data_IF_295169199787
#
_entry.id   IF_295169199787
#
_cell.length_a   1.000
_cell.length_b   1.000
_cell.length_c   1.000
_cell.angle_alpha   90.00
_cell.angle_beta   90.00
_cell.angle_gamma   90.00
#
_symmetry.space_group_name_H-M   'P 1'
#
loop_
_entity.id
_entity.type
_entity.pdbx_description
1 polymer ?
#
# COMPACT_ATOMS: atom_id res chain seq x y z
N UNK A 1 9.52 2.28 60.29
CA UNK A 1 9.98 1.07 59.42
C UNK A 1 10.38 1.03 58.18
N UNK A 2 11.41 1.04 57.54
CA UNK A 2 11.69 1.40 56.20
C UNK A 2 11.29 -0.20 55.06
N UNK A 3 10.30 -0.48 54.89
CA UNK A 3 10.19 -1.60 53.63
C UNK A 3 10.60 -1.23 52.75
N UNK A 4 12.27 -1.83 52.37
CA UNK A 4 12.81 -1.51 51.02
C UNK A 4 12.66 -2.81 50.39
N UNK A 5 12.12 -2.66 48.90
CA UNK A 5 11.89 -3.90 48.15
C UNK A 5 13.20 -4.43 47.69
N UNK A 6 13.51 -5.62 47.67
CA UNK A 6 14.81 -6.01 47.23
C UNK A 6 14.74 -6.41 45.99
N UNK A 7 15.57 -5.60 45.29
CA UNK A 7 16.17 -6.04 43.37
C UNK A 7 15.59 -7.74 43.25
N UNK A 8 15.36 -7.97 42.23
CA UNK A 8 15.26 -9.44 41.95
C UNK A 8 16.47 -9.64 41.57
N UNK A 9 16.03 -10.95 42.25
CA UNK A 9 17.69 -11.91 42.09
C UNK A 9 17.77 -12.37 40.38
N UNK A 10 19.24 -12.28 40.21
CA UNK A 10 19.42 -12.29 38.67
C UNK A 10 19.26 -13.74 37.79
N UNK A 11 17.61 -13.84 37.37
CA UNK A 11 17.68 -15.40 37.32
C UNK A 11 18.43 -15.07 35.80
N UNK A 12 19.25 -16.61 35.28
CA UNK A 12 19.80 -17.37 34.57
C UNK A 12 19.86 -16.31 33.12
N UNK A 13 21.08 -15.98 33.03
CA UNK A 13 22.06 -15.32 31.94
C UNK A 13 21.03 -16.37 30.79
N UNK A 14 20.13 -16.07 30.54
CA UNK A 14 20.04 -16.26 29.17
C UNK A 14 20.98 -16.30 28.00
N UNK A 15 21.68 -17.08 27.83
CA UNK A 15 23.19 -17.10 26.58
C UNK A 15 21.88 -17.08 25.31
N UNK A 16 22.03 -15.68 24.82
CA UNK A 16 21.19 -15.43 24.03
C UNK A 16 22.07 -16.08 22.38
N UNK A 17 21.42 -17.09 22.17
CA UNK A 17 21.96 -18.50 21.09
C UNK A 17 21.84 -17.05 19.75
N UNK A 18 23.09 -16.03 19.73
CA UNK A 18 23.34 -15.71 18.93
C UNK A 18 23.30 -16.09 17.61
N UNK A 19 23.14 -15.19 16.41
CA UNK A 19 22.83 -16.11 14.91
C UNK A 19 23.52 -16.58 14.46
N UNK A 20 22.83 -17.98 14.01
CA UNK A 20 24.09 -18.72 13.46
C UNK A 20 24.53 -18.30 12.49
N UNK A 21 25.77 -18.30 12.08
CA UNK A 21 26.14 -18.43 10.82
C UNK A 21 25.76 -19.78 9.77
N UNK A 22 24.92 -19.26 9.10
CA UNK A 22 24.71 -20.24 7.99
C UNK A 22 25.73 -20.82 6.71
N UNK A 23 26.26 -21.27 7.54
CA UNK A 23 27.27 -22.57 6.92
C UNK A 23 26.57 -23.43 5.95
N UNK A 24 25.96 -23.65 4.91
CA UNK A 24 25.53 -24.79 3.96
C UNK A 24 24.53 -24.25 2.98
N UNK A 25 25.49 -24.23 1.85
CA UNK A 25 24.97 -24.41 0.71
C UNK A 25 23.43 -23.25 -0.11
N UNK A 26 23.80 -22.30 -0.47
CA UNK A 26 22.70 -22.37 -2.23
C UNK A 26 23.55 -22.42 -2.54
N UNK A 27 24.01 -23.25 -3.61
CA UNK A 27 24.17 -22.76 -5.02
C UNK A 27 23.07 -22.71 -6.11
N UNK A 28 22.16 -21.51 -5.49
CA UNK A 28 21.02 -21.02 -5.81
C UNK A 28 21.68 -19.40 -6.47
N UNK A 29 21.93 -19.40 -7.63
CA UNK A 29 22.55 -18.47 -8.20
C UNK A 29 21.16 -17.06 -8.46
N UNK A 30 20.24 -18.21 -8.24
CA UNK A 30 18.68 -16.99 -8.52
C UNK A 30 18.36 -16.33 -7.30
N UNK A 31 18.42 -16.71 -5.86
CA UNK A 31 18.42 -15.88 -4.55
C UNK A 31 18.97 -14.53 -4.52
N UNK A 32 19.28 -14.24 -5.38
CA UNK A 32 19.36 -12.69 -5.31
C UNK A 32 18.33 -11.78 -5.22
N UNK A 33 17.96 -11.91 -3.54
CA UNK A 33 16.90 -10.91 -3.50
C UNK A 33 17.19 -9.34 -3.88
N UNK A 34 16.42 -8.90 -4.93
CA UNK A 34 16.33 -7.97 -5.58
C UNK A 34 15.85 -6.93 -4.97
N UNK A 35 15.38 -6.89 -3.28
CA UNK A 35 15.03 -6.22 -2.80
C UNK A 35 16.22 -4.69 -2.66
N UNK A 36 17.65 -4.97 -2.82
CA UNK A 36 18.56 -3.57 -2.63
C UNK A 36 19.04 -3.30 -4.13
N UNK A 37 18.12 -3.28 -4.99
CA UNK A 37 17.91 -2.83 -6.04
C UNK A 37 16.90 -1.81 -6.42
N UNK A 38 16.81 -0.55 -5.58
CA UNK A 38 16.21 0.26 -5.04
C UNK A 38 17.02 1.34 -6.69
N UNK A 39 16.27 1.49 -7.35
CA UNK A 39 16.88 2.11 -8.44
C UNK A 39 17.97 3.59 -7.57
N UNK A 40 18.42 3.85 -8.84
CA UNK A 40 19.78 4.90 -8.66
C UNK A 40 19.15 6.25 -8.98
N UNK A 41 17.97 6.47 -8.79
CA UNK A 41 16.78 7.82 -7.99
C UNK A 41 16.26 7.82 -6.64
N UNK A 42 16.57 7.35 -6.12
CA UNK A 42 15.81 7.40 -4.87
C UNK A 42 16.93 8.85 -3.73
N UNK A 43 15.86 9.55 -3.17
CA UNK A 43 17.11 10.21 -2.64
C UNK A 43 18.28 9.69 -1.17
N UNK A 44 19.29 9.99 -1.81
CA UNK A 44 20.60 9.69 -0.95
C UNK A 44 19.76 10.13 0.59
N UNK A 45 19.45 9.13 1.80
CA UNK A 45 19.46 9.76 3.19
C UNK A 45 20.52 10.69 3.94
N UNK A 46 19.83 11.78 4.15
CA UNK A 46 20.98 12.72 4.60
C UNK A 46 20.50 12.53 6.50
N UNK A 47 21.96 12.53 7.27
CA UNK A 47 21.93 13.05 8.50
C UNK A 47 22.11 14.18 8.80
N UNK A 48 21.46 14.93 9.69
CA UNK A 48 20.72 16.41 10.62
C UNK A 48 21.21 16.45 12.10
N UNK A 49 21.79 16.79 12.45
CA UNK A 49 21.81 16.84 13.91
C UNK A 49 21.51 18.49 14.41
N UNK A 50 20.83 18.57 15.36
CA UNK A 50 19.91 20.00 15.70
C UNK A 50 21.04 20.28 17.26
N UNK A 51 21.70 21.45 17.49
CA UNK A 51 22.54 21.91 18.41
C UNK A 51 21.84 23.15 19.00
N UNK A 52 21.25 23.13 20.47
CA UNK A 52 20.74 24.20 21.18
C UNK A 52 21.50 25.41 21.34
N UNK A 53 22.97 25.28 21.30
CA UNK A 53 23.85 26.62 21.31
C UNK A 53 24.59 26.62 20.43
N UNK A 54 25.73 27.70 19.87
CA UNK A 54 26.68 27.36 19.71
C UNK A 54 28.74 27.50 20.43
N UNK A 55 27.75 26.44 21.53
CA UNK A 55 29.49 26.53 21.86
C UNK A 55 29.84 25.18 22.15
N UNK A 56 30.81 24.98 22.20
CA UNK A 56 31.77 24.16 21.82
C UNK A 56 31.64 22.70 22.76
N UNK A 57 30.84 21.82 22.39
CA UNK A 57 30.71 20.57 23.41
C UNK A 57 32.05 19.91 24.08
N UNK A 58 31.24 19.05 25.05
CA UNK A 58 32.72 17.71 25.40
C UNK A 58 33.14 16.69 23.67
N UNK A 59 34.58 17.11 23.19
CA UNK A 59 34.50 16.34 22.16
C UNK A 59 34.74 16.73 20.87
N UNK A 60 34.45 18.33 21.46
CA UNK A 60 34.44 19.39 19.82
C UNK A 60 35.79 20.50 19.76
N UNK A 61 36.55 20.52 21.39
CA UNK A 61 37.75 21.10 21.65
C UNK A 61 39.03 19.87 21.12
N UNK A 62 40.05 20.90 20.44
CA UNK A 62 40.60 20.23 19.69
C UNK A 62 42.32 19.92 20.82
N UNK A 63 42.87 18.92 20.59
CA UNK A 63 43.46 18.26 22.11
C UNK A 63 43.02 17.58 22.75
N UNK A 64 42.04 17.08 23.22
CA UNK A 64 41.27 16.44 24.07
C UNK A 64 41.46 15.44 23.54
N UNK A 65 41.14 13.98 24.81
CA UNK A 65 41.05 12.56 24.36
C UNK A 65 39.59 12.73 24.13
N UNK A 66 38.69 13.25 23.98
CA UNK A 66 37.21 12.66 23.47
C UNK A 66 37.06 13.26 22.12
N UNK A 67 38.27 14.82 21.56
CA UNK A 67 37.87 15.46 20.27
C UNK A 67 38.63 14.26 19.81
N UNK A 68 39.86 13.67 19.71
CA UNK A 68 40.61 12.10 19.29
C UNK A 68 39.85 11.29 18.87
N UNK A 69 38.89 10.24 19.95
CA UNK A 69 38.27 9.45 19.55
C UNK A 69 36.84 9.92 18.72
N UNK A 70 36.16 11.09 18.95
CA UNK A 70 35.24 11.82 18.02
C UNK A 70 35.82 12.42 17.13
N UNK A 71 37.21 12.65 16.33
CA UNK A 71 37.59 12.62 14.85
C UNK A 71 37.62 11.52 14.08
N UNK A 72 37.46 10.48 14.48
CA UNK A 72 37.25 8.87 13.36
C UNK A 72 35.60 8.97 13.42
N UNK A 73 34.93 8.99 14.44
CA UNK A 73 33.40 9.30 13.68
C UNK A 73 33.01 10.11 12.66
N UNK A 74 32.07 9.69 12.05
CA UNK A 74 31.27 10.42 11.16
C UNK A 74 30.62 11.78 11.17
N UNK A 75 30.85 12.52 10.38
CA UNK A 75 30.41 13.92 10.45
C UNK A 75 29.16 14.09 10.28
N UNK A 76 27.94 14.72 10.51
CA UNK A 76 26.92 14.39 10.14
C UNK A 76 26.42 15.43 9.04
N UNK A 77 25.60 15.12 8.15
CA UNK A 77 25.83 16.26 6.69
C UNK A 77 25.54 17.39 6.77
N UNK A 78 24.53 17.98 7.88
CA UNK A 78 23.98 18.92 8.38
C UNK A 78 23.61 19.19 10.16
N UNK A 79 24.29 20.54 10.76
CA UNK A 79 24.16 20.71 11.83
C UNK A 79 23.52 22.07 11.89
N UNK A 80 22.34 22.35 12.48
CA UNK A 80 21.67 23.79 12.68
C UNK A 80 21.45 23.62 14.08
N UNK A 81 21.69 25.24 14.32
CA UNK A 81 21.35 25.50 16.03
C UNK A 81 20.23 26.00 15.95
N UNK A 82 19.66 25.36 17.05
CA UNK A 82 18.23 26.03 17.11
C UNK A 82 18.11 26.26 18.65
N UNK A 83 18.02 27.53 19.11
CA UNK A 83 18.42 28.14 20.16
C UNK A 83 16.65 27.49 20.85
N UNK A 84 17.00 27.46 22.52
CA UNK A 84 15.87 27.26 23.29
C UNK A 84 14.88 27.88 23.25
N UNK A 85 13.17 26.77 22.68
CA UNK A 85 12.29 27.91 22.39
C UNK A 85 11.90 28.27 21.11
N UNK A 86 12.81 27.98 19.67
CA UNK A 86 12.47 28.18 18.83
C UNK A 86 12.08 26.51 17.96
N UNK A 87 11.21 26.92 17.07
CA UNK A 87 10.71 25.65 16.54
C UNK A 87 11.74 25.46 15.55
N UNK A 88 12.45 23.62 15.23
CA UNK A 88 13.19 23.30 14.25
C UNK A 88 12.35 23.24 12.98
N UNK A 89 13.25 23.52 12.17
CA UNK A 89 12.93 23.69 10.53
C UNK A 89 12.25 22.02 10.31
N UNK A 90 11.51 22.00 9.82
CA UNK A 90 10.86 20.26 9.13
C UNK A 90 11.74 19.72 8.40
N UNK A 91 12.46 18.73 8.71
CA UNK A 91 14.30 17.80 7.87
C UNK A 91 13.17 17.16 6.60
N UNK A 92 12.69 17.86 6.22
CA UNK A 92 12.50 17.38 4.72
C UNK A 92 12.43 18.46 3.76
N UNK A 93 13.35 18.11 2.93
CA UNK A 93 13.59 19.26 1.83
C UNK A 93 12.33 19.09 0.41
N UNK A 94 11.15 18.14 1.05
CA UNK A 94 9.79 18.26 0.92
C UNK A 94 9.31 19.44 1.06
N UNK A 95 8.66 20.82 0.40
CA UNK A 95 8.16 21.74 0.63
C UNK A 95 6.52 20.92 1.25
N UNK A 96 5.88 21.87 2.01
CA UNK A 96 4.78 21.11 2.86
C UNK A 96 3.71 20.24 2.19
N UNK A 97 3.80 21.06 0.45
CA UNK A 97 3.22 20.22 -0.05
C UNK A 97 3.45 19.34 -1.24
N UNK A 98 5.06 18.74 -1.07
CA UNK A 98 5.20 17.58 -1.57
C UNK A 98 5.26 16.13 -0.56
N UNK A 99 4.97 16.22 0.73
CA UNK A 99 4.78 15.59 1.70
C UNK A 99 3.12 15.15 1.76
N UNK A 100 3.22 13.82 1.47
CA UNK A 100 2.19 12.93 1.00
C UNK A 100 1.35 12.88 2.61
N UNK A 101 0.17 13.23 2.39
CA UNK A 101 -0.24 13.45 3.88
C UNK A 101 -0.87 12.37 4.69
N UNK A 102 -0.76 11.21 3.52
CA UNK A 102 -0.28 9.52 4.26
C UNK A 102 0.43 8.82 4.31
N UNK A 103 0.97 7.74 4.77
CA UNK A 103 2.24 7.07 5.26
C UNK A 103 2.54 6.03 3.99
N UNK A 104 1.55 5.97 2.84
CA UNK A 104 1.45 5.58 1.77
C UNK A 104 2.25 6.14 0.37
N UNK A 105 2.60 7.54 0.97
CA UNK A 105 2.83 8.26 -0.22
C UNK A 105 1.63 8.92 -1.72
N UNK A 106 0.75 8.55 -1.67
CA UNK A 106 -0.28 9.39 -2.17
C UNK A 106 -0.76 10.05 -1.51
N UNK A 107 -0.99 11.21 -2.61
CA UNK A 107 -2.43 12.39 -2.34
C UNK A 107 -3.76 11.36 -1.77
N UNK A 108 -4.66 12.32 -0.61
CA UNK A 108 -6.08 11.56 -0.32
C UNK A 108 -6.89 11.89 -1.52
N UNK A 109 -7.43 10.64 -2.10
CA UNK A 109 -8.46 11.09 -2.98
C UNK A 109 -9.79 11.91 -2.88
N UNK A 110 -9.88 12.89 -3.61
CA UNK A 110 -11.24 13.27 -3.30
C UNK A 110 -12.24 13.74 -4.31
N UNK A 111 -13.70 13.70 -3.19
CA UNK A 111 -14.98 13.12 -4.16
C UNK A 111 -15.14 14.74 -4.64
N UNK A 112 -15.69 14.76 -5.99
CA UNK A 112 -15.86 16.21 -6.39
C UNK A 112 -17.42 16.16 -7.37
N UNK A 113 -18.25 16.90 -6.75
CA UNK A 113 -19.59 16.78 -7.07
C UNK A 113 -19.74 18.24 -8.11
N UNK A 114 -20.03 18.10 -8.95
CA UNK A 114 -20.18 19.31 -10.05
C UNK A 114 -21.86 19.54 -10.31
N UNK A 115 -22.63 20.76 -9.47
CA UNK A 115 -24.06 20.88 -9.53
C UNK A 115 -23.97 22.19 -10.86
N UNK A 116 -25.26 21.86 -11.37
CA UNK A 116 -25.48 23.14 -12.25
C UNK A 116 -25.77 24.62 -11.76
N UNK A 117 -26.34 24.82 -11.02
CA UNK A 117 -26.46 25.51 -9.74
C UNK A 117 -26.56 25.11 -7.66
N UNK A 118 -25.08 25.74 -7.02
CA UNK A 118 -25.27 24.64 -5.97
C UNK A 118 -25.97 25.21 -5.02
N UNK A 119 -26.43 26.92 -5.44
CA UNK A 119 -27.64 27.40 -4.65
C UNK A 119 -28.67 27.19 -4.16
N UNK A 120 -29.20 26.08 -5.41
CA UNK A 120 -30.37 25.38 -5.23
C UNK A 120 -30.55 23.89 -4.74
N UNK A 121 -31.33 23.33 -4.04
CA UNK A 121 -31.09 22.10 -3.64
C UNK A 121 -31.83 20.96 -4.21
N UNK A 122 -30.91 19.93 -4.51
CA UNK A 122 -31.29 18.88 -5.26
C UNK A 122 -32.29 18.12 -4.92
N UNK A 123 -32.82 17.12 -5.23
CA UNK A 123 -33.75 16.43 -5.05
C UNK A 123 -33.50 15.54 -4.09
N UNK A 124 -32.29 14.77 -4.20
CA UNK A 124 -31.43 14.48 -2.77
C UNK A 124 -30.92 15.38 -1.39
N UNK A 125 -31.19 16.35 -1.80
CA UNK A 125 -30.52 17.30 -0.75
C UNK A 125 -32.12 17.75 0.48
N UNK A 126 -33.00 18.07 -0.12
CA UNK A 126 -34.80 18.42 0.11
C UNK A 126 -35.04 17.11 1.26
N UNK A 127 -35.11 17.40 3.02
CA UNK A 127 -35.45 16.54 3.67
C UNK A 127 -36.77 16.03 3.56
N UNK A 128 -36.90 14.93 4.36
CA UNK A 128 -38.39 14.66 3.73
C UNK A 128 -38.42 13.72 2.32
N UNK A 129 -37.64 13.56 1.75
CA UNK A 129 -37.81 12.77 -0.07
C UNK A 129 -37.24 11.32 0.26
N UNK A 130 -37.97 10.85 -0.61
CA UNK A 130 -36.86 9.18 -0.66
C UNK A 130 -35.33 9.54 -1.25
N UNK A 131 -35.37 10.12 -1.74
CA UNK A 131 -33.69 10.55 -2.30
C UNK A 131 -32.72 10.90 -0.94
N UNK A 132 -33.29 11.98 -0.53
CA UNK A 132 -32.79 12.50 1.17
C UNK A 132 -32.02 10.91 1.66
N UNK A 133 -33.42 10.35 2.12
CA UNK A 133 -33.43 8.92 2.76
C UNK A 133 -32.22 8.21 2.83
N UNK A 134 -32.24 7.77 1.39
CA UNK A 134 -30.82 6.68 0.27
C UNK A 134 -29.71 7.68 0.97
N UNK A 135 -29.40 8.97 0.22
CA UNK A 135 -28.61 9.70 0.64
C UNK A 135 -27.59 10.05 1.95
N UNK A 136 -28.71 9.72 2.92
CA UNK A 136 -28.37 9.86 4.58
C UNK A 136 -27.20 9.04 5.26
N UNK A 137 -26.99 7.75 3.93
CA UNK A 137 -26.09 6.72 4.57
C UNK A 137 -25.02 7.03 3.71
N UNK A 138 -24.75 8.00 2.60
CA UNK A 138 -23.41 8.24 1.72
C UNK A 138 -22.66 9.29 2.14
N UNK A 139 -21.59 9.36 2.03
CA UNK A 139 -20.47 10.51 2.36
C UNK A 139 -20.96 11.89 1.58
N UNK A 140 -20.53 12.79 2.57
CA UNK A 140 -20.85 14.46 1.83
C UNK A 140 -19.05 14.10 0.97
N UNK A 141 -19.45 15.19 -0.49
CA UNK A 141 -18.57 15.05 -0.92
C UNK A 141 -17.71 16.11 -0.33
N UNK A 142 -16.08 16.23 -1.03
CA UNK A 142 -14.99 17.61 -0.30
C UNK A 142 -15.25 18.69 -0.99
N UNK A 143 -15.53 18.41 -2.55
CA UNK A 143 -15.69 19.92 -3.16
C UNK A 143 -16.97 19.68 -3.99
N UNK A 144 -17.78 20.81 -3.73
CA UNK A 144 -19.56 21.09 -4.99
C UNK A 144 -18.69 22.44 -5.47
N UNK A 145 -19.01 22.08 -7.11
CA UNK A 145 -17.93 22.80 -7.98
C UNK A 145 -19.93 23.26 -8.56
N UNK A 146 -19.86 24.91 -9.69
CA UNK A 146 -20.78 25.27 -10.15
C UNK A 146 -20.40 24.38 -11.62
N UNK A 147 -21.41 24.37 -12.37
CA UNK A 147 -21.04 23.80 -13.71
C UNK A 147 -20.34 24.95 -14.74
N UNK A 148 -20.60 25.81 -14.49
CA UNK A 148 -20.22 27.60 -15.02
C UNK A 148 -18.39 27.55 -14.80
N UNK A 149 -18.00 27.40 -13.44
CA UNK A 149 -16.90 26.89 -13.15
C UNK A 149 -15.69 26.38 -13.31
N UNK A 150 -16.26 25.58 -14.26
CA UNK A 150 -15.11 24.44 -14.96
C UNK A 150 -14.62 25.26 -16.26
N UNK A 151 -13.90 26.14 -16.52
CA UNK A 151 -12.82 26.45 -16.96
C UNK A 151 -11.81 24.98 -16.93
N UNK A 152 -12.23 23.92 -17.76
CA UNK A 152 -11.02 22.52 -17.42
C UNK A 152 -12.04 21.59 -17.95
N UNK A 153 -10.91 20.94 -18.91
CA UNK A 153 -11.61 20.08 -20.10
C UNK A 153 -12.98 19.24 -20.33
N UNK A 154 -13.88 19.63 -21.08
CA UNK A 154 -14.78 18.66 -21.83
C UNK A 154 -14.74 17.52 -20.81
N UNK A 155 -16.18 17.23 -20.36
CA UNK A 155 -16.42 15.78 -20.15
C UNK A 155 -16.27 14.97 -20.70
N UNK A 156 -15.89 14.63 -21.78
CA UNK A 156 -14.75 13.47 -22.03
C UNK A 156 -14.80 12.65 -20.25
N UNK A 157 -15.26 12.16 -19.22
CA UNK A 157 -14.48 11.09 -19.16
C UNK A 157 -13.25 10.81 -19.69
N UNK A 158 -11.77 10.98 -19.24
CA UNK A 158 -11.01 10.28 -19.73
C UNK A 158 -11.72 8.67 -19.29
N UNK A 159 -12.23 7.96 -20.95
CA UNK A 159 -12.23 6.92 -21.56
C UNK A 159 -10.63 6.84 -21.29
N UNK A 160 -9.82 6.60 -20.77
CA UNK A 160 -8.45 6.11 -20.90
C UNK A 160 -8.11 4.93 -21.70
N UNK A 161 -8.55 5.54 -23.25
CA UNK A 161 -8.10 4.48 -24.47
C UNK A 161 -6.37 4.36 -23.98
N UNK A 162 -5.92 4.51 -22.64
CA UNK A 162 -4.76 3.61 -22.75
C UNK A 162 -5.30 2.55 -23.40
N UNK A 163 -5.15 1.80 -24.25
CA UNK A 163 -4.81 0.50 -24.94
C UNK A 163 -5.07 -0.56 -24.09
N UNK A 164 -5.19 -0.17 -23.09
CA UNK A 164 -5.21 -1.51 -21.84
C UNK A 164 -6.12 -2.11 -22.44
N UNK A 165 -6.38 -3.43 -23.15
CA UNK A 165 -7.22 -4.15 -22.89
C UNK A 165 -8.32 -4.80 -21.92
N UNK A 166 -10.00 -4.22 -21.88
CA UNK A 166 -10.70 -5.21 -20.71
C UNK A 166 -10.41 -6.33 -20.63
N UNK A 167 -10.15 -6.49 -19.83
CA UNK A 167 -9.73 -8.17 -19.80
C UNK A 167 -10.73 -9.00 -19.89
N UNK A 168 -10.97 -9.65 -21.37
CA UNK A 168 -12.12 -10.45 -21.02
C UNK A 168 -12.65 -11.86 -20.12
N UNK A 169 -13.42 -11.99 -19.43
CA UNK A 169 -13.86 -12.93 -18.56
C UNK A 169 -14.34 -14.20 -19.84
N UNK A 170 -13.36 -15.41 -19.09
CA UNK A 170 -14.19 -16.83 -19.84
C UNK A 170 -14.08 -17.81 -18.93
N UNK A 171 -15.57 -18.76 -18.60
CA UNK A 171 -15.89 -18.95 -17.63
C UNK A 171 -16.02 -20.70 -18.59
N UNK A 172 -15.03 -22.19 -18.47
CA UNK A 172 -14.76 -23.02 -19.32
C UNK A 172 -15.81 -23.92 -18.15
N UNK A 173 -16.66 -24.74 -19.42
CA UNK A 173 -17.60 -25.62 -17.89
C UNK A 173 -16.82 -26.74 -18.58
N UNK A 174 -16.76 -27.70 -17.79
CA UNK A 174 -15.96 -29.04 -17.44
C UNK A 174 -16.62 -30.32 -17.56
N UNK A 175 -17.99 -29.95 -17.17
CA UNK A 175 -18.96 -31.05 -17.54
C UNK A 175 -20.16 -29.96 -17.81
N UNK A 176 -21.43 -30.74 -18.36
CA UNK A 176 -22.73 -30.17 -18.21
C UNK A 176 -23.49 -30.63 -16.79
N UNK A 177 -23.26 -30.48 -16.03
CA UNK A 177 -23.91 -31.23 -14.92
C UNK A 177 -24.34 -29.80 -14.30
N UNK A 178 -25.41 -29.29 -14.24
CA UNK A 178 -25.58 -27.91 -13.48
C UNK A 178 -24.96 -27.85 -12.06
N UNK A 179 -23.80 -26.65 -12.27
CA UNK A 179 -23.49 -26.23 -10.62
C UNK A 179 -24.38 -26.26 -10.01
N UNK A 180 -24.28 -25.69 -8.26
CA UNK A 180 -25.21 -25.35 -7.60
C UNK A 180 -25.89 -23.75 -7.47
N UNK A 181 -25.26 -23.27 -8.08
CA UNK A 181 -25.61 -21.77 -8.61
C UNK A 181 -26.32 -22.31 -9.51
N UNK A 182 -26.84 -22.95 -10.75
CA UNK A 182 -27.47 -23.38 -11.56
C UNK A 182 -28.93 -24.06 -11.38
N UNK A 183 -28.81 -24.60 -10.25
CA UNK A 183 -30.11 -25.12 -9.85
C UNK A 183 -31.16 -24.58 -9.33
N UNK A 184 -32.04 -24.35 -10.05
CA UNK A 184 -33.63 -23.56 -9.90
C UNK A 184 -33.91 -24.12 -8.38
N UNK A 185 -34.57 -22.83 -7.54
CA UNK A 185 -34.55 -23.19 -6.07
C UNK A 185 -34.38 -22.97 -5.38
N UNK A 186 -32.87 -22.62 -5.39
CA UNK A 186 -31.68 -23.10 -4.44
C UNK A 186 -31.18 -21.42 -4.19
N UNK A 187 -31.09 -20.70 -2.77
CA UNK A 187 -30.60 -19.48 -2.69
C UNK A 187 -28.94 -19.01 -3.49
N UNK A 188 -28.31 -19.71 -3.40
CA UNK A 188 -27.22 -19.57 -4.34
C UNK A 188 -28.21 -19.23 -5.90
N UNK A 189 -28.66 -20.00 -6.53
CA UNK A 189 -28.96 -19.38 -7.80
C UNK A 189 -30.04 -17.89 -7.79
N UNK A 190 -30.70 -17.58 -7.06
CA UNK A 190 -31.21 -16.46 -6.74
C UNK A 190 -29.98 -15.22 -6.90
N UNK A 191 -29.15 -15.67 -5.85
CA UNK A 191 -27.95 -14.93 -6.04
C UNK A 191 -27.46 -14.64 -7.67
N UNK A 192 -26.85 -16.15 -7.62
CA UNK A 192 -26.31 -15.58 -9.05
C UNK A 192 -26.77 -14.70 -10.14
N UNK A 193 -28.12 -14.87 -10.37
CA UNK A 193 -29.04 -13.85 -11.00
C UNK A 193 -28.96 -12.32 -11.02
N UNK A 194 -28.41 -12.08 -10.17
CA UNK A 194 -27.87 -10.79 -9.51
C UNK A 194 -26.69 -10.31 -9.95
N UNK A 195 -25.84 -11.41 -10.23
CA UNK A 195 -24.41 -11.52 -10.29
C UNK A 195 -24.19 -10.97 -11.75
N UNK A 196 -23.20 -10.33 -12.58
CA UNK A 196 -23.02 -9.75 -13.72
C UNK A 196 -22.61 -11.60 -14.73
N UNK A 197 -22.95 -11.28 -15.81
CA UNK A 197 -22.31 -12.84 -16.73
C UNK A 197 -21.71 -12.72 -17.47
N UNK A 198 -21.19 -13.57 -17.25
CA UNK A 198 -19.47 -13.29 -17.99
C UNK A 198 -19.67 -13.15 -19.55
N UNK A 199 -18.31 -12.75 -19.92
CA UNK A 199 -18.45 -12.30 -21.83
C UNK A 199 -18.08 -13.70 -22.51
N UNK A 200 -17.95 -14.87 -22.14
CA UNK A 200 -17.74 -16.28 -22.66
C UNK A 200 -18.05 -17.12 -22.10
N UNK A 201 -18.61 -18.33 -22.05
CA UNK A 201 -18.59 -20.02 -21.94
C UNK A 201 -18.51 -20.80 -22.70
N UNK A 202 -17.46 -21.08 -22.60
CA UNK A 202 -16.86 -22.34 -23.46
C UNK A 202 -17.31 -23.50 -22.47
N UNK A 203 -17.32 -24.54 -23.25
CA UNK A 203 -17.67 -26.09 -22.86
C UNK A 203 -16.58 -27.00 -23.29
N UNK A 204 -15.71 -27.12 -22.62
CA UNK A 204 -14.79 -28.30 -22.78
C UNK A 204 -15.08 -29.81 -22.95
N UNK A 205 -16.01 -30.02 -24.08
CA UNK A 205 -15.76 -31.58 -24.21
C UNK A 205 -14.84 -32.43 -23.74
N UNK A 206 -15.52 -33.39 -23.15
CA UNK A 206 -14.54 -34.22 -22.73
C UNK A 206 -13.39 -35.03 -23.26
N UNK A 207 -11.92 -34.36 -22.96
CA UNK A 207 -11.09 -34.78 -23.62
C UNK A 207 -11.16 -37.32 -23.91
N UNK A 208 -10.98 -37.12 -25.20
CA UNK A 208 -11.29 -38.93 -25.10
C UNK A 208 -9.97 -39.53 -25.13
N UNK A 209 -10.37 -40.47 -23.91
CA UNK A 209 -9.41 -41.39 -23.18
C UNK A 209 -7.78 -41.35 -23.91
N UNK A 210 -6.92 -41.69 -23.11
CA UNK A 210 -5.61 -42.05 -23.78
C UNK A 210 -6.01 -43.63 -24.02
N UNK A 211 -5.65 -43.56 -25.38
CA UNK A 211 -5.96 -45.33 -26.24
C UNK A 211 -4.68 -45.89 -25.40
N UNK A 212 -4.83 -46.89 -23.95
CA UNK A 212 -3.80 -47.95 -23.89
C UNK A 212 -3.86 -48.67 -24.91
N UNK A 213 -2.28 -49.28 -25.79
CA UNK A 213 -1.66 -49.93 -26.76
C UNK A 213 -2.05 -50.96 -26.71
N UNK A 214 -2.91 -51.67 -26.63
CA UNK A 214 -2.96 -53.53 -26.34
C UNK A 214 -2.29 -54.16 -26.80
N UNK A 215 -1.70 -54.70 -25.71
CA UNK A 215 -0.65 -56.11 -26.42
C UNK A 215 -0.69 -56.80 -27.67
N UNK A 216 0.39 -56.84 -27.99
CA UNK A 216 0.44 -57.38 -29.34
C UNK A 216 0.30 -58.85 -29.05
N UNK A 217 -0.50 -59.73 -29.24
CA UNK A 217 -0.55 -60.85 -29.47
C UNK A 217 0.37 -61.89 -30.58
N UNK A 218 1.17 -62.64 -29.92
CA UNK A 218 1.94 -63.94 -30.92
C UNK A 218 1.11 -64.64 -31.41
N UNK A 219 1.62 -64.81 -32.59
CA UNK A 219 0.92 -65.62 -34.02
C UNK A 219 1.99 -66.85 -34.04
N UNK A 220 1.90 -68.34 -33.36
CA UNK A 220 2.73 -69.12 -34.23
C UNK A 220 2.19 -69.66 -35.97
#
# INVERSE_FOLDING_TARGET
>A
MADALQPPRKSVELEDPGAHELTGTSDNEDDVFSDARSGVNSPIPTTRVEKVDDTPSHGEVPGTAAYNIRSQDAVPDEVEIVPDGAESRPGSRLEDYERPLTPGGTPIPRTVVQKVDPGSPSYGDIPGTAAHQVREADAVPDVVLRASDSEGPSSKAPHVNMGIPVPTTVVSKVNSEPSHGELPGTDAYNIRKQDAEPDFVEEEGNVPDPQIPTARGKMN
#
